data_IF_399764511444
#
_entry.id   IF_399764511444
#
_cell.length_a   1.000
_cell.length_b   1.000
_cell.length_c   1.000
_cell.angle_alpha   90.00
_cell.angle_beta   90.00
_cell.angle_gamma   90.00
#
_symmetry.space_group_name_H-M   'P 1'
#
loop_
_entity.id
_entity.type
_entity.pdbx_description
1 polymer ?
#
# COMPACT_ATOMS: atom_id res chain seq x y z
N UNK A 1 -5.71 -19.91 -0.89
CA UNK A 1 -4.88 -19.25 0.23
C UNK A 1 -4.87 -18.46 0.75
N UNK A 2 -5.06 -17.92 2.07
CA UNK A 2 -5.30 -16.61 2.21
C UNK A 2 -3.94 -15.85 2.20
N UNK A 3 -4.14 -14.74 2.28
CA UNK A 3 -3.02 -13.76 2.23
C UNK A 3 -2.18 -13.43 3.18
N UNK A 4 -1.28 -13.45 3.39
CA UNK A 4 -1.13 -12.89 5.00
C UNK A 4 -0.79 -11.54 5.10
N UNK A 5 -1.02 -11.16 6.51
CA UNK A 5 -0.73 -9.24 6.74
C UNK A 5 0.61 -8.89 5.75
N UNK A 6 0.52 -7.37 5.30
CA UNK A 6 1.67 -6.88 4.67
C UNK A 6 2.97 -6.24 5.49
N UNK A 7 4.02 -6.08 5.51
CA UNK A 7 5.07 -5.24 5.94
C UNK A 7 4.00 -3.83 6.82
N UNK A 8 3.96 -3.25 7.60
CA UNK A 8 3.66 -1.77 7.99
C UNK A 8 4.01 -0.90 7.10
N UNK A 9 5.20 -0.82 6.37
CA UNK A 9 5.50 0.43 5.54
C UNK A 9 5.01 0.54 4.05
N UNK A 10 4.38 -1.05 4.08
CA UNK A 10 3.52 -0.97 2.62
C UNK A 10 1.81 -0.10 2.71
N UNK A 11 1.48 -0.24 3.95
CA UNK A 11 0.25 1.32 3.82
C UNK A 11 0.55 2.39 3.56
N UNK A 12 1.98 2.99 3.98
CA UNK A 12 2.19 4.29 3.74
C UNK A 12 2.62 4.46 2.26
N UNK A 13 2.88 3.28 1.59
CA UNK A 13 3.20 2.66 0.44
C UNK A 13 2.28 3.59 -0.61
N UNK A 14 1.00 2.70 0.04
CA UNK A 14 -0.27 2.63 -0.62
C UNK A 14 -1.01 4.43 -0.57
N UNK A 15 -0.99 4.29 0.68
CA UNK A 15 -1.29 6.01 1.32
C UNK A 15 -0.72 7.37 -0.19
N UNK A 16 0.87 7.12 0.15
CA UNK A 16 1.47 7.74 -1.22
C UNK A 16 1.12 7.46 -2.54
N UNK A 17 0.76 6.45 -3.15
CA UNK A 17 0.12 5.72 -4.25
C UNK A 17 -1.40 6.87 -4.40
N UNK A 18 -1.87 6.50 -3.82
CA UNK A 18 -3.33 7.57 -3.66
C UNK A 18 -2.71 9.39 -3.43
N UNK A 19 -2.44 9.39 -2.96
CA UNK A 19 -1.85 11.37 -2.55
C UNK A 19 -1.00 10.84 -4.05
N UNK A 20 -0.26 10.84 -4.53
CA UNK A 20 0.24 10.97 -6.05
C UNK A 20 -0.78 10.89 -6.95
N UNK A 21 -1.59 10.53 -7.20
CA UNK A 21 -2.88 10.03 -8.04
C UNK A 21 -2.13 8.89 -9.09
N UNK A 22 -1.69 7.92 -8.28
CA UNK A 22 -0.75 6.74 -9.15
C UNK A 22 -2.25 5.52 -9.21
N UNK A 23 -2.99 5.48 -8.44
CA UNK A 23 -4.14 4.57 -8.77
C UNK A 23 -5.42 5.09 -9.19
N UNK A 24 -5.30 4.28 -10.41
CA UNK A 24 -6.23 4.37 -11.46
C UNK A 24 -7.53 3.36 -11.69
N UNK A 25 -8.81 3.83 -10.96
CA UNK A 25 -9.46 2.63 -10.93
C UNK A 25 -10.53 2.43 -12.20
N UNK A 26 -10.33 0.93 -12.53
CA UNK A 26 -10.85 0.61 -13.57
C UNK A 26 -12.69 0.12 -14.03
N UNK A 27 -12.70 -0.18 -12.48
CA UNK A 27 -14.13 -0.80 -12.09
C UNK A 27 -14.44 -1.47 -10.72
N UNK A 28 -15.30 -1.90 -10.37
CA UNK A 28 -15.23 -2.50 -9.01
C UNK A 28 -14.25 -3.32 -8.47
N UNK A 29 -13.76 -3.26 -7.24
CA UNK A 29 -12.43 -4.15 -7.06
C UNK A 29 -11.12 -3.89 -7.93
N UNK A 30 -11.18 -3.09 -9.28
CA UNK A 30 -10.18 -2.99 -10.34
C UNK A 30 -9.37 -1.69 -10.35
N UNK A 31 -7.99 -2.08 -10.09
CA UNK A 31 -7.34 -0.95 -10.57
C UNK A 31 -5.81 -1.37 -11.46
N UNK A 32 -5.86 0.03 -12.03
CA UNK A 32 -4.10 -0.15 -11.97
C UNK A 32 -3.40 1.25 -11.05
N UNK A 33 -1.82 0.06 -10.87
CA UNK A 33 -1.50 1.03 -9.62
C UNK A 33 -0.19 1.48 -10.08
N UNK A 34 0.37 2.65 -10.55
CA UNK A 34 1.90 3.26 -11.08
C UNK A 34 2.59 2.80 -9.76
N UNK A 35 3.98 2.75 -10.07
CA UNK A 35 4.74 2.23 -9.05
C UNK A 35 5.26 4.23 -8.70
N UNK A 36 5.75 3.98 -7.87
CA UNK A 36 6.74 4.82 -7.46
C UNK A 36 7.45 6.13 -8.24
N UNK A 37 8.42 5.25 -9.20
CA UNK A 37 8.80 5.49 -10.20
C UNK A 37 8.46 5.70 -11.55
N UNK A 38 6.97 5.31 -11.82
CA UNK A 38 6.34 5.51 -12.44
C UNK A 38 6.85 4.34 -14.14
N UNK A 39 8.01 3.54 -13.67
CA UNK A 39 8.15 2.52 -14.92
C UNK A 39 7.28 1.03 -14.56
N UNK A 40 6.66 0.94 -13.72
CA UNK A 40 5.52 -0.23 -13.93
C UNK A 40 4.38 0.39 -13.33
N UNK A 41 3.17 -0.45 -14.07
CA UNK A 41 1.93 -0.18 -13.51
C UNK A 41 1.49 -2.28 -12.87
N UNK A 42 1.05 -2.05 -12.19
CA UNK A 42 0.76 -3.03 -11.08
C UNK A 42 -1.23 -3.66 -11.40
N UNK A 43 -1.37 -4.81 -12.03
CA UNK A 43 -2.85 -4.66 -11.93
C UNK A 43 -3.44 -5.27 -11.11
N UNK A 44 -4.70 -4.97 -10.40
CA UNK A 44 -5.36 -5.10 -8.70
C UNK A 44 -6.76 -5.72 -9.68
N UNK A 45 -6.95 -6.74 -8.94
CA UNK A 45 -8.37 -7.54 -8.91
C UNK A 45 -9.02 -7.94 -7.51
N UNK A 46 -10.04 -7.26 -7.15
CA UNK A 46 -10.31 -7.25 -5.32
C UNK A 46 -11.97 -7.94 -5.63
N UNK A 47 -12.67 -8.50 -5.47
CA UNK A 47 -13.76 -9.79 -5.08
C UNK A 47 -14.12 -10.60 -4.68
N UNK A 48 -15.09 -10.76 -3.75
CA UNK A 48 -15.69 -11.61 -3.48
C UNK A 48 -14.41 -12.07 -1.98
N UNK A 49 -14.01 -11.64 -1.37
CA UNK A 49 -12.88 -12.22 -0.46
C UNK A 49 -12.10 -12.75 -1.31
N UNK A 50 -11.48 -12.41 -2.98
CA UNK A 50 -10.30 -12.77 -2.89
C UNK A 50 -9.43 -11.77 -3.63
N UNK A 51 -8.19 -11.78 -3.43
CA UNK A 51 -7.31 -10.76 -4.31
C UNK A 51 -6.42 -11.16 -5.02
N UNK A 52 -6.11 -10.36 -5.87
CA UNK A 52 -4.72 -10.57 -7.26
C UNK A 52 -4.08 -9.13 -7.32
N UNK A 53 -2.87 -9.45 -7.29
CA UNK A 53 -1.92 -8.38 -8.18
C UNK A 53 -0.47 -9.08 -8.37
N UNK A 54 -0.09 -8.54 -8.99
CA UNK A 54 1.23 -8.86 -10.39
C UNK A 54 2.38 -8.40 -9.06
N UNK A 55 2.25 -7.52 -8.20
CA UNK A 55 3.46 -7.15 -7.50
C UNK A 55 4.22 -8.30 -7.11
N UNK A 56 5.77 -8.16 -6.57
CA UNK A 56 6.50 -8.97 -5.95
C UNK A 56 6.17 -9.72 -4.69
N UNK A 57 4.88 -8.39 -3.94
CA UNK A 57 4.83 -8.57 -2.96
C UNK A 57 3.51 -9.59 -2.50
N UNK A 58 2.54 -9.49 -3.66
CA UNK A 58 1.72 -10.50 -3.88
C UNK A 58 1.57 -11.83 -4.46
N UNK A 59 2.82 -11.66 -5.49
CA UNK A 59 3.18 -13.15 -6.57
C UNK A 59 4.17 -14.16 -5.46
N UNK A 60 5.18 -13.33 -5.62
CA UNK A 60 6.44 -14.43 -4.11
C UNK A 60 6.09 -14.46 -2.99
N UNK A 61 5.60 -13.38 -1.79
CA UNK A 61 5.73 -13.40 -0.71
C UNK A 61 4.25 -13.65 -0.33
N UNK A 62 3.56 -13.82 -1.43
CA UNK A 62 1.76 -14.18 -0.38
C UNK A 62 1.77 -13.33 0.39
N UNK A 63 1.43 -12.36 0.36
CA UNK A 63 0.77 -10.95 0.98
C UNK A 63 0.11 -10.24 0.75
N UNK A 64 -0.80 -9.22 1.05
CA UNK A 64 -1.88 -8.47 0.53
C UNK A 64 -0.68 -7.30 0.31
N UNK A 65 -0.38 -6.86 -1.51
CA UNK A 65 1.22 -6.17 -1.55
C UNK A 65 0.31 -4.65 -1.93
N UNK A 66 0.83 -3.69 -0.89
CA UNK A 66 0.65 -2.11 -1.79
C UNK A 66 -0.43 -1.42 -2.39
N UNK A 67 -0.32 -2.22 -3.74
CA UNK A 67 -1.07 -2.15 -5.03
C UNK A 67 -2.79 -2.36 -4.46
N UNK A 68 -2.82 -3.42 -3.93
CA UNK A 68 -4.34 -3.73 -3.67
C UNK A 68 -4.74 -3.30 -2.57
N UNK A 69 -3.83 -2.66 -1.41
CA UNK A 69 -3.92 -1.57 -0.40
C UNK A 69 -4.42 -0.12 -1.35
N UNK A 70 -3.76 0.14 -1.96
CA UNK A 70 -3.87 1.38 -2.99
C UNK A 70 -5.55 1.25 -3.64
N UNK A 71 -5.32 0.25 -4.25
CA UNK A 71 -7.20 -0.07 -4.72
C UNK A 71 -7.91 0.14 -3.60
N UNK A 72 -8.02 -0.56 -2.66
CA UNK A 72 -8.75 -0.98 -1.65
C UNK A 72 -8.94 0.98 -0.79
N UNK A 73 -8.17 1.57 -0.67
CA UNK A 73 -8.35 2.92 -0.33
C UNK A 73 -9.14 3.72 -1.45
N UNK A 74 -8.49 3.78 -2.57
CA UNK A 74 -9.33 4.45 -4.17
C UNK A 74 -10.59 4.11 -3.90
N UNK A 75 -10.82 2.85 -3.76
CA UNK A 75 -12.33 2.57 -3.82
C UNK A 75 -13.26 3.06 -2.05
N UNK A 76 -12.72 3.57 -1.21
CA UNK A 76 -13.21 3.74 0.04
C UNK A 76 -13.30 2.43 1.00
N UNK A 77 -12.48 1.74 0.69
CA UNK A 77 -12.86 0.17 1.49
C UNK A 77 -11.83 0.43 2.64
N UNK A 78 -11.01 1.35 2.61
CA UNK A 78 -10.10 1.42 3.37
C UNK A 78 -9.83 2.94 4.00
N UNK A 79 -9.51 3.32 5.13
CA UNK A 79 -9.44 4.99 5.55
C UNK A 79 -7.99 5.45 4.45
N UNK A 80 -8.27 6.59 4.45
CA UNK A 80 -7.47 7.53 4.08
C UNK A 80 -7.03 8.78 4.83
N UNK A 81 -5.69 9.05 5.76
CA UNK A 81 -5.69 10.11 6.20
C UNK A 81 -5.14 11.02 5.16
N UNK A 82 -6.08 12.68 5.05
CA UNK A 82 -5.63 12.93 4.06
C UNK A 82 -4.02 14.10 3.92
N UNK A 83 -3.77 14.25 5.39
CA UNK A 83 -3.14 15.43 6.18
C UNK A 83 -1.38 14.34 5.93
N UNK A 84 -1.51 12.90 6.11
CA UNK A 84 -0.84 11.83 6.39
C UNK A 84 -0.42 11.83 4.89
N UNK A 85 -1.32 11.57 3.95
CA UNK A 85 -1.08 11.36 2.26
C UNK A 85 -0.15 12.44 1.39
N UNK A 86 -0.47 13.92 2.08
CA UNK A 86 -0.04 15.27 1.93
C UNK A 86 1.48 15.20 1.68
N UNK A 87 1.86 14.78 2.91
CA UNK A 87 2.93 14.60 3.63
C UNK A 87 4.17 13.70 2.97
N UNK A 88 3.60 12.21 2.58
CA UNK A 88 4.22 11.40 1.38
C UNK A 88 3.89 11.74 0.06
N UNK A 89 3.50 12.82 -0.45
CA UNK A 89 3.24 12.70 -1.71
C UNK A 89 5.15 12.90 -2.24
N UNK A 90 5.18 12.14 -3.82
CA UNK A 90 6.56 12.03 -4.14
C UNK A 90 7.78 11.00 -3.11
N UNK A 91 7.30 11.04 -2.49
CA UNK A 91 8.31 9.89 -1.81
C UNK A 91 8.85 8.84 -2.91
N UNK A 92 9.83 8.63 -3.03
CA UNK A 92 10.53 7.32 -3.95
C UNK A 92 10.59 6.23 -3.52
N UNK A 93 9.52 5.51 -2.67
CA UNK A 93 9.77 4.27 -2.10
C UNK A 93 10.66 3.27 -2.69
N UNK A 94 10.56 2.60 -3.94
CA UNK A 94 11.78 1.97 -4.26
C UNK A 94 12.98 2.40 -3.82
N UNK A 95 13.26 3.59 -4.18
CA UNK A 95 14.69 4.05 -4.55
C UNK A 95 15.56 4.11 -2.86
N UNK A 96 14.46 4.24 -1.82
CA UNK A 96 14.70 4.58 -0.21
C UNK A 96 14.55 2.95 0.18
N UNK A 97 13.67 2.40 -0.60
CA UNK A 97 14.26 0.27 0.11
C UNK A 97 15.26 0.41 -0.65
N UNK A 98 15.42 0.45 -1.30
CA UNK A 98 17.07 0.15 -2.01
C UNK A 98 18.30 0.35 -1.57
N UNK A 99 18.18 1.71 -1.24
CA UNK A 99 19.37 2.53 -0.37
C UNK A 99 19.50 2.29 0.95
N UNK A 100 18.53 1.69 1.88
CA UNK A 100 18.46 1.47 3.16
C UNK A 100 18.15 0.07 4.03
N UNK A 101 17.62 -0.17 2.36
CA UNK A 101 17.66 -2.41 2.84
C UNK A 101 16.72 -2.77 3.68
N UNK A 102 16.46 -1.59 4.66
CA UNK A 102 15.33 -2.38 6.17
C UNK A 102 14.25 -0.99 5.83
N UNK A 103 13.14 -1.53 6.02
CA UNK A 103 12.07 -0.87 6.33
C UNK A 103 12.09 0.31 7.42
N UNK A 104 12.63 -0.31 8.91
CA UNK A 104 12.39 0.69 9.37
C UNK A 104 13.50 1.95 9.60
N UNK A 105 14.54 1.74 8.81
CA UNK A 105 15.49 2.95 8.20
C UNK A 105 14.86 3.96 7.09
N UNK A 106 13.99 3.25 6.48
CA UNK A 106 13.30 3.57 5.42
C UNK A 106 12.13 4.55 6.07
N UNK A 107 11.31 4.08 7.17
CA UNK A 107 10.27 5.07 7.91
C UNK A 107 10.75 5.93 8.79
N UNK A 108 12.11 5.37 9.55
CA UNK A 108 12.72 6.93 10.32
C UNK A 108 13.35 7.73 9.59
N UNK A 109 13.02 7.54 8.24
CA UNK A 109 14.21 8.83 7.36
C UNK A 109 12.74 9.39 6.82
N UNK A 110 12.17 8.77 6.19
CA UNK A 110 10.61 9.55 5.99
C UNK A 110 10.19 10.35 6.89
N UNK A 111 9.64 9.96 8.15
CA UNK A 111 9.44 10.18 9.49
C UNK A 111 9.87 11.67 9.41
N UNK A 112 11.44 11.88 9.80
CA UNK A 112 13.02 12.73 9.92
C UNK A 112 12.24 13.81 8.66
N UNK A 113 12.00 13.45 7.64
CA UNK A 113 12.26 14.15 6.43
C UNK A 113 10.78 15.24 5.86
N UNK A 114 9.84 14.25 6.29
CA UNK A 114 8.51 14.84 5.82
C UNK A 114 7.87 15.31 7.20
N UNK A 115 8.62 15.58 8.48
CA UNK A 115 7.99 16.09 9.63
C UNK A 115 6.57 15.21 9.88
N UNK A 116 7.01 13.95 9.85
CA UNK A 116 5.55 13.07 10.16
C UNK A 116 5.49 12.69 11.61
N UNK A 117 4.62 12.91 12.61
CA UNK A 117 4.36 12.53 14.10
C UNK A 117 4.22 10.42 14.04
N UNK A 118 5.43 9.86 14.48
CA UNK A 118 5.35 8.96 13.87
C UNK A 118 4.34 7.57 14.94
N UNK A 119 3.71 8.38 15.75
CA UNK A 119 2.84 8.00 17.23
C UNK A 119 2.02 8.01 15.74
N UNK A 120 1.25 9.15 15.27
CA UNK A 120 0.43 9.64 14.89
C UNK A 120 0.44 8.42 13.53
N UNK A 121 1.11 8.02 12.95
CA UNK A 121 1.40 7.40 11.59
C UNK A 121 1.56 6.09 11.87
N UNK A 122 1.89 5.87 13.16
CA UNK A 122 1.86 4.25 13.78
C UNK A 122 -0.05 3.91 14.03
N UNK A 123 -0.54 4.56 14.51
CA UNK A 123 -1.70 4.59 14.65
C UNK A 123 -2.74 4.28 14.01
N UNK A 124 -2.25 5.38 12.64
CA UNK A 124 -3.31 4.94 11.32
C UNK A 124 -2.44 3.75 10.74
N UNK A 125 -1.63 3.01 10.24
CA UNK A 125 -0.66 2.02 10.04
C UNK A 125 -1.92 0.79 10.76
N UNK A 126 -1.54 0.97 12.14
CA UNK A 126 -2.68 -0.09 13.01
C UNK A 126 -4.16 -0.22 12.48
N UNK A 127 -4.58 1.15 12.06
CA UNK A 127 -5.95 1.16 11.57
C UNK A 127 -5.84 0.36 10.81
N UNK A 128 -5.66 0.46 9.93
CA UNK A 128 -5.32 0.16 8.31
C UNK A 128 -5.29 -1.12 8.24
N UNK A 129 -4.25 -1.84 8.67
CA UNK A 129 -3.96 -3.32 8.82
C UNK A 129 -5.08 -4.29 10.19
N UNK A 130 -5.62 -3.03 10.61
CA UNK A 130 -6.82 -3.95 11.70
C UNK A 130 -7.80 -4.36 10.15
N UNK A 131 -8.53 -3.30 9.66
CA UNK A 131 -9.90 -3.25 9.21
C UNK A 131 -9.26 -4.34 7.59
N UNK A 132 -7.95 -4.20 7.50
CA UNK A 132 -7.54 -5.23 6.25
C UNK A 132 -7.27 -6.16 6.90
N UNK A 133 -6.85 -6.65 8.18
CA UNK A 133 -7.01 -8.25 8.90
C UNK A 133 -8.50 -8.89 8.49
N UNK A 134 -9.64 -7.87 9.13
CA UNK A 134 -11.19 -8.27 9.13
C UNK A 134 -11.62 -8.82 7.91
N UNK A 135 -10.92 -7.90 6.58
CA UNK A 135 -11.56 -8.55 5.12
C UNK A 135 -11.27 -10.16 4.71
N UNK A 136 -10.16 -10.62 5.42
CA UNK A 136 -9.96 -11.81 5.36
C UNK A 136 -9.38 -12.18 4.12
N UNK A 137 -8.89 -11.51 3.29
CA UNK A 137 -7.86 -11.73 1.63
C UNK A 137 -7.68 -13.05 1.24
N UNK A 138 -8.33 -13.89 0.43
CA UNK A 138 -7.38 -14.97 -0.51
C UNK A 138 -6.68 -14.80 -1.55
N UNK A 139 -5.93 -15.25 -2.21
CA UNK A 139 -5.18 -15.29 -3.01
C UNK A 139 -6.27 -15.46 -4.27
N UNK A 140 -6.91 -14.82 -5.16
CA UNK A 140 -7.52 -15.56 -6.07
C UNK A 140 -6.90 -16.53 -7.49
N UNK A 141 -7.17 -17.30 -7.79
CA UNK A 141 -6.52 -18.23 -8.55
C UNK A 141 -6.08 -17.77 -9.73
N UNK A 142 -5.11 -18.10 -10.52
CA UNK A 142 -4.46 -18.22 -11.62
C UNK A 142 -5.71 -17.25 -13.07
#
# INVERSE_FOLDING_TARGET
>A
MRLRPPPRIKVLEALGAVADGRVKVLGPGRCEVVSSEGDRVYRVEVAGGRARSDDNGTVYRGYVGYPIIACLMAEGRLPVDPGLAERLRGVAWRRLNERFGRYEEVLRHIYAERAIDRASAERYIDEVLKLLGEMRLERAAP
#
